data_IF_896925227103
#
_entry.id   IF_896925227103
#
_cell.length_a   1.000
_cell.length_b   1.000
_cell.length_c   1.000
_cell.angle_alpha   90.00
_cell.angle_beta   90.00
_cell.angle_gamma   90.00
#
_symmetry.space_group_name_H-M   'P 1'
#
loop_
_entity.id
_entity.type
_entity.pdbx_description
1 polymer ?
#
# COMPACT_ATOMS: atom_id res chain seq x y z
N UNK A 1 -41.92 89.59 -17.07
CA UNK A 1 -41.63 87.85 -17.21
C UNK A 1 -40.36 87.12 -17.51
N UNK A 2 -39.74 86.70 -16.05
CA UNK A 2 -38.58 86.07 -16.85
C UNK A 2 -38.97 84.62 -17.45
N UNK A 3 -38.18 84.15 -18.65
CA UNK A 3 -38.13 82.68 -19.37
C UNK A 3 -36.82 82.23 -18.98
N UNK A 4 -37.04 81.43 -17.97
CA UNK A 4 -35.76 80.42 -17.54
C UNK A 4 -35.19 80.30 -18.99
N UNK A 5 -33.77 80.46 -18.89
CA UNK A 5 -33.00 79.62 -20.12
C UNK A 5 -32.86 77.87 -19.69
N UNK A 6 -33.30 76.75 -20.23
CA UNK A 6 -33.15 75.57 -19.91
C UNK A 6 -31.64 75.53 -20.08
N UNK A 7 -31.03 75.20 -19.48
CA UNK A 7 -29.44 74.52 -19.72
C UNK A 7 -29.77 72.79 -19.57
N UNK A 8 -29.29 73.19 -21.20
CA UNK A 8 -29.71 71.45 -22.37
C UNK A 8 -28.16 71.18 -21.49
N UNK A 9 -28.16 70.44 -20.71
CA UNK A 9 -27.22 69.53 -20.06
C UNK A 9 -27.02 67.77 -21.18
N UNK A 10 -25.76 68.14 -22.12
CA UNK A 10 -25.49 67.28 -22.79
C UNK A 10 -25.01 66.25 -22.02
N UNK A 11 -25.70 64.94 -21.39
CA UNK A 11 -25.24 63.61 -21.09
C UNK A 11 -24.54 63.04 -22.53
N UNK A 12 -23.05 63.36 -22.48
CA UNK A 12 -22.12 62.60 -23.51
C UNK A 12 -21.87 60.96 -22.97
N UNK A 13 -22.89 60.08 -23.49
CA UNK A 13 -23.06 58.83 -23.32
C UNK A 13 -21.77 57.82 -23.15
N UNK A 14 -20.98 58.65 -24.09
CA UNK A 14 -19.51 58.03 -24.23
C UNK A 14 -18.70 57.74 -23.23
N UNK A 15 -18.82 59.18 -21.96
CA UNK A 15 -18.15 58.93 -20.78
C UNK A 15 -18.32 58.14 -19.61
N UNK A 16 -19.27 57.33 -19.69
CA UNK A 16 -19.59 56.04 -18.59
C UNK A 16 -18.84 54.80 -19.23
N UNK A 17 -19.64 55.07 -20.56
CA UNK A 17 -19.16 53.63 -22.15
C UNK A 17 -17.60 53.26 -21.62
N UNK A 18 -16.80 54.36 -22.18
CA UNK A 18 -15.18 53.98 -22.32
C UNK A 18 -14.52 53.55 -20.99
N UNK A 19 -15.13 53.96 -19.86
CA UNK A 19 -14.07 53.12 -18.55
C UNK A 19 -14.20 51.82 -19.04
N UNK A 20 -15.91 51.37 -19.64
CA UNK A 20 -16.73 50.13 -18.78
C UNK A 20 -15.94 49.29 -20.07
N UNK A 21 -15.97 49.44 -21.04
CA UNK A 21 -15.40 48.91 -21.94
C UNK A 21 -13.59 48.40 -22.09
N UNK A 22 -13.09 49.65 -21.37
CA UNK A 22 -11.67 49.08 -21.31
C UNK A 22 -11.66 48.58 -20.09
N UNK A 23 -12.43 48.58 -18.99
CA UNK A 23 -12.09 47.25 -17.75
C UNK A 23 -12.23 45.71 -18.66
N UNK A 24 -13.72 46.03 -19.21
CA UNK A 24 -14.17 44.63 -19.49
C UNK A 24 -12.99 43.96 -20.83
N UNK A 25 -11.95 44.56 -21.36
CA UNK A 25 -11.04 44.33 -22.27
C UNK A 25 -10.33 43.97 -21.42
N UNK A 26 -9.67 45.10 -20.47
CA UNK A 26 -8.30 44.15 -19.41
C UNK A 26 -8.42 43.01 -18.58
N UNK A 27 -9.58 43.13 -18.16
CA UNK A 27 -10.44 42.24 -17.34
C UNK A 27 -10.34 40.61 -18.40
N UNK A 28 -10.94 40.51 -19.56
CA UNK A 28 -10.71 39.33 -20.63
C UNK A 28 -9.14 39.17 -20.68
N UNK A 29 -8.16 40.02 -21.23
CA UNK A 29 -6.71 40.23 -21.34
C UNK A 29 -5.97 39.39 -20.61
N UNK A 30 -6.54 40.42 -18.99
CA UNK A 30 -5.63 39.69 -17.70
C UNK A 30 -6.06 37.91 -17.38
N UNK A 31 -7.57 38.25 -17.50
CA UNK A 31 -7.62 36.45 -17.31
C UNK A 31 -7.14 35.40 -18.12
N UNK A 32 -7.34 35.48 -19.57
CA UNK A 32 -6.82 34.77 -20.82
C UNK A 32 -5.55 34.87 -20.91
N UNK A 33 -4.66 36.25 -20.66
CA UNK A 33 -3.22 36.30 -20.59
C UNK A 33 -2.72 35.67 -19.62
N UNK A 34 -3.30 35.66 -18.53
CA UNK A 34 -2.91 35.16 -17.10
C UNK A 34 -3.22 33.59 -17.13
N UNK A 35 -4.33 32.96 -17.58
CA UNK A 35 -4.50 31.95 -17.74
C UNK A 35 -3.54 30.86 -18.86
N UNK A 36 -3.29 31.59 -20.16
CA UNK A 36 -2.62 31.30 -20.98
C UNK A 36 -1.08 31.42 -20.62
N UNK A 37 -0.48 32.02 -19.97
CA UNK A 37 0.91 32.39 -19.12
C UNK A 37 1.09 31.02 -18.51
N UNK A 38 0.02 31.65 -17.43
CA UNK A 38 0.00 29.94 -16.59
C UNK A 38 0.24 28.55 -17.00
N UNK A 39 -0.52 28.30 -17.89
CA UNK A 39 -0.46 27.38 -18.90
C UNK A 39 0.76 26.82 -19.65
N UNK A 40 1.09 27.93 -20.39
CA UNK A 40 2.39 28.17 -20.98
C UNK A 40 3.74 27.39 -19.61
N UNK A 41 3.56 27.83 -18.77
CA UNK A 41 4.74 27.60 -17.84
C UNK A 41 4.71 26.45 -17.10
N UNK A 42 3.11 25.58 -17.06
CA UNK A 42 3.32 24.86 -16.58
C UNK A 42 3.80 23.55 -17.58
N UNK A 43 3.03 23.66 -19.46
CA UNK A 43 3.49 23.46 -20.33
C UNK A 43 5.35 22.68 -20.31
N UNK A 44 5.78 24.11 -20.10
CA UNK A 44 7.46 24.44 -20.21
C UNK A 44 7.70 23.66 -19.27
N UNK A 45 7.28 23.72 -17.74
CA UNK A 45 7.69 22.62 -16.66
C UNK A 45 7.42 21.30 -17.02
N UNK A 46 6.86 20.57 -17.85
CA UNK A 46 6.52 19.18 -18.16
C UNK A 46 7.25 19.27 -19.35
N UNK A 47 7.22 19.55 -20.26
CA UNK A 47 8.32 19.20 -21.33
C UNK A 47 10.10 19.09 -20.61
N UNK A 48 10.79 20.03 -19.73
CA UNK A 48 12.06 19.61 -19.13
C UNK A 48 11.57 18.44 -18.27
N UNK A 49 10.71 17.88 -17.74
CA UNK A 49 10.76 16.73 -16.85
C UNK A 49 10.37 15.72 -17.85
N UNK A 50 9.67 15.68 -19.14
CA UNK A 50 9.73 14.55 -19.88
C UNK A 50 10.93 14.45 -20.66
N UNK A 51 11.93 15.18 -20.71
CA UNK A 51 13.20 15.17 -21.09
C UNK A 51 13.80 14.59 -20.44
N UNK A 52 13.74 14.49 -18.75
CA UNK A 52 14.84 14.08 -17.45
C UNK A 52 13.99 12.69 -17.95
N UNK A 53 12.98 12.18 -17.96
CA UNK A 53 12.42 11.40 -17.99
C UNK A 53 13.05 10.10 -19.75
N UNK A 54 13.10 10.72 -20.72
CA UNK A 54 13.55 10.00 -22.24
C UNK A 54 15.03 9.82 -21.94
N UNK A 55 16.16 10.95 -21.11
CA UNK A 55 17.19 11.56 -20.79
C UNK A 55 17.46 9.84 -20.03
N UNK A 56 16.71 9.56 -19.17
CA UNK A 56 16.68 8.23 -18.14
C UNK A 56 16.55 6.78 -19.37
N UNK A 57 15.62 7.04 -19.82
CA UNK A 57 15.00 5.63 -20.64
C UNK A 57 16.44 5.52 -21.81
N UNK A 58 16.98 6.64 -22.41
CA UNK A 58 17.89 6.64 -23.09
C UNK A 58 19.27 6.46 -22.57
N UNK A 59 19.62 5.90 -21.22
CA UNK A 59 20.46 5.24 -21.00
C UNK A 59 20.46 3.52 -20.98
N UNK A 60 19.04 3.36 -20.24
CA UNK A 60 18.59 1.50 -20.60
C UNK A 60 18.46 1.10 -22.67
N UNK A 61 18.08 2.43 -23.24
CA UNK A 61 18.26 1.95 -25.05
C UNK A 61 19.68 2.13 -25.17
N UNK A 62 20.75 2.60 -24.72
CA UNK A 62 22.25 2.44 -25.25
C UNK A 62 22.59 0.82 -24.52
N UNK A 63 22.00 0.70 -23.83
CA UNK A 63 22.34 -1.23 -23.23
C UNK A 63 21.95 -1.88 -23.92
N UNK A 64 20.81 -1.65 -24.40
CA UNK A 64 19.66 -2.76 -25.20
C UNK A 64 20.54 -3.12 -25.97
N UNK A 65 20.78 -1.83 -26.83
CA UNK A 65 21.93 -2.64 -28.34
C UNK A 65 22.72 -3.27 -27.68
N UNK A 66 23.53 -3.57 -26.97
CA UNK A 66 24.51 -4.91 -26.57
C UNK A 66 23.40 -5.99 -25.74
N UNK A 67 22.38 -6.38 -25.69
CA UNK A 67 21.28 -7.12 -25.16
C UNK A 67 22.23 -7.11 -23.81
N UNK A 68 22.31 -6.30 -23.06
CA UNK A 68 23.14 -6.17 -21.75
C UNK A 68 21.12 -6.12 -20.45
N UNK A 69 21.70 -6.44 -19.77
CA UNK A 69 19.87 -6.58 -18.50
C UNK A 69 20.18 -4.45 -17.46
N UNK A 70 18.98 -4.38 -17.57
CA UNK A 70 18.93 -3.50 -16.35
C UNK A 70 19.72 -3.11 -15.12
N UNK A 71 20.27 -4.09 -14.76
CA UNK A 71 21.14 -4.27 -13.52
C UNK A 71 22.29 -3.78 -14.17
N UNK A 72 22.72 -3.94 -15.57
CA UNK A 72 24.13 -3.39 -16.01
C UNK A 72 24.27 -1.69 -15.96
N UNK A 73 22.87 -1.69 -16.32
CA UNK A 73 23.28 0.19 -16.12
C UNK A 73 23.01 1.31 -15.09
N UNK A 74 22.89 0.16 -13.72
CA UNK A 74 22.89 0.93 -12.52
C UNK A 74 23.37 1.73 -12.00
N UNK A 75 24.90 2.08 -12.17
CA UNK A 75 26.27 2.94 -12.11
C UNK A 75 25.90 3.82 -13.01
N UNK A 76 25.74 3.51 -14.00
CA UNK A 76 25.37 4.91 -14.71
C UNK A 76 24.15 6.00 -14.54
N UNK A 77 23.13 5.13 -14.39
CA UNK A 77 22.18 5.35 -14.11
C UNK A 77 21.81 6.71 -12.92
N UNK A 78 22.63 6.07 -11.84
CA UNK A 78 22.92 6.47 -10.78
C UNK A 78 23.65 7.70 -10.71
N UNK A 79 24.31 7.78 -11.82
CA UNK A 79 25.68 8.87 -12.06
C UNK A 79 25.20 9.64 -13.25
N UNK A 80 24.17 9.48 -14.14
CA UNK A 80 23.83 10.75 -15.22
C UNK A 80 22.35 11.10 -14.56
N UNK A 81 22.16 10.75 -13.66
CA UNK A 81 21.14 11.22 -12.96
C UNK A 81 21.06 12.25 -11.50
N UNK A 82 20.66 13.32 -11.38
CA UNK A 82 20.88 13.93 -10.09
C UNK A 82 19.66 13.64 -9.36
N UNK A 83 19.90 13.22 -7.77
CA UNK A 83 18.92 13.17 -6.86
C UNK A 83 17.16 13.94 -7.41
N UNK A 84 17.34 14.98 -7.84
CA UNK A 84 16.59 16.16 -8.29
C UNK A 84 15.72 15.83 -9.29
N UNK A 85 16.49 15.07 -10.16
CA UNK A 85 15.78 14.46 -11.39
C UNK A 85 15.40 13.04 -11.25
N UNK A 86 16.22 12.13 -10.23
CA UNK A 86 15.34 11.02 -9.70
C UNK A 86 13.80 10.92 -9.13
N UNK A 87 13.80 11.60 -8.21
CA UNK A 87 12.49 12.45 -7.51
C UNK A 87 11.65 12.48 -8.19
N UNK A 88 11.44 12.88 -9.59
CA UNK A 88 10.82 13.64 -10.78
C UNK A 88 10.67 12.76 -11.57
N UNK A 89 11.20 11.60 -11.62
CA UNK A 89 10.85 10.74 -13.30
C UNK A 89 10.87 9.45 -12.28
N UNK A 90 11.24 8.79 -11.13
CA UNK A 90 11.29 7.33 -11.29
C UNK A 90 10.38 6.85 -11.01
N UNK A 91 8.96 6.87 -10.30
CA UNK A 91 7.58 6.47 -10.04
C UNK A 91 7.39 6.51 -11.99
N UNK A 92 7.51 7.36 -12.47
CA UNK A 92 6.66 7.27 -13.37
C UNK A 92 7.20 6.58 -14.77
N UNK A 93 8.39 6.22 -14.18
CA UNK A 93 9.49 5.00 -15.43
C UNK A 93 9.01 3.89 -14.50
N UNK A 94 8.95 3.30 -13.32
CA UNK A 94 8.24 1.92 -12.60
C UNK A 94 7.45 1.94 -13.13
N UNK A 95 5.93 2.53 -13.01
CA UNK A 95 4.96 2.44 -13.93
C UNK A 95 5.04 2.07 -15.58
N UNK A 96 6.25 2.76 -15.75
CA UNK A 96 6.23 2.37 -17.47
C UNK A 96 6.48 0.89 -17.64
N UNK A 97 6.85 0.24 -16.81
CA UNK A 97 7.41 -1.05 -16.95
C UNK A 97 9.12 -1.26 -16.46
N UNK A 98 10.14 -0.10 -16.21
CA UNK A 98 10.91 0.08 -15.78
C UNK A 98 11.41 -1.10 -14.54
N UNK A 99 12.04 -1.98 -14.50
CA UNK A 99 11.64 -3.08 -13.41
C UNK A 99 12.79 -2.53 -12.26
N UNK A 100 12.72 -1.93 -10.74
CA UNK A 100 13.76 -1.49 -9.88
C UNK A 100 13.14 -2.93 -9.22
N UNK A 101 14.42 -3.02 -8.32
CA UNK A 101 14.75 -3.63 -7.22
C UNK A 101 13.75 -2.68 -5.50
N UNK A 102 12.38 -3.31 -5.81
CA UNK A 102 12.01 -2.92 -4.37
C UNK A 102 12.20 -3.16 -3.16
N UNK A 103 12.91 -2.35 -2.13
CA UNK A 103 13.72 -2.58 -1.27
C UNK A 103 13.22 -3.27 -0.21
N UNK A 104 12.82 -4.95 0.29
CA UNK A 104 11.74 -5.83 1.22
C UNK A 104 12.04 -5.40 2.50
N UNK A 105 13.27 -4.94 2.67
CA UNK A 105 13.74 -4.82 4.27
C UNK A 105 14.15 -3.59 4.76
N UNK A 106 14.64 -2.83 3.74
CA UNK A 106 15.54 -1.17 4.10
C UNK A 106 14.65 -0.07 3.33
N UNK A 107 14.87 0.96 4.32
CA UNK A 107 14.50 2.19 3.77
C UNK A 107 14.78 2.31 2.00
N UNK A 108 13.63 3.17 1.31
CA UNK A 108 14.57 3.28 -0.07
C UNK A 108 15.39 4.40 -0.01
N UNK A 109 16.57 3.93 -0.66
CA UNK A 109 17.30 4.97 -1.05
C UNK A 109 17.49 5.51 -2.42
N UNK A 110 17.04 6.11 -2.30
CA UNK A 110 16.95 7.72 -4.18
C UNK A 110 18.30 7.83 -4.49
N UNK A 111 19.48 7.20 -3.43
CA UNK A 111 20.87 7.79 -4.10
C UNK A 111 21.32 6.54 -4.94
N UNK A 112 20.98 5.35 -4.40
CA UNK A 112 21.33 3.96 -4.85
C UNK A 112 20.33 3.17 -5.35
N UNK A 113 19.56 3.84 -6.55
CA UNK A 113 18.64 2.90 -6.69
C UNK A 113 19.05 1.85 -7.94
N UNK A 114 18.66 0.30 -8.04
CA UNK A 114 19.15 -0.96 -7.97
C UNK A 114 18.19 -1.64 -9.39
N UNK A 115 18.19 -2.28 -10.03
CA UNK A 115 17.17 -2.51 -11.28
C UNK A 115 17.11 -4.28 -11.21
N UNK A 116 16.00 -4.80 -11.66
CA UNK A 116 16.34 -6.46 -11.69
C UNK A 116 17.20 -6.94 -12.95
N UNK A 117 17.78 -7.75 -12.75
CA UNK A 117 18.18 -8.50 -13.92
C UNK A 117 17.25 -8.86 -15.19
N UNK A 118 16.92 -8.04 -15.70
CA UNK A 118 15.90 -8.55 -17.02
C UNK A 118 16.63 -8.08 -18.31
N UNK A 119 16.55 -9.16 -19.05
CA UNK A 119 17.47 -8.39 -20.86
C UNK A 119 16.33 -7.08 -20.94
N UNK A 120 16.91 -5.84 -21.65
CA UNK A 120 16.24 -4.58 -22.12
C UNK A 120 15.54 -5.06 -23.03
N UNK A 121 14.71 -4.96 -23.35
CA UNK A 121 13.66 -4.68 -24.91
C UNK A 121 13.61 -3.06 -25.53
N UNK A 122 14.91 -3.42 -26.78
CA UNK A 122 14.64 -1.87 -27.06
C UNK A 122 13.27 -1.77 -27.42
N UNK A 123 12.33 -1.82 -28.34
CA UNK A 123 11.10 -1.71 -28.64
C UNK A 123 10.50 -1.24 -27.40
N UNK A 124 10.66 -1.93 -26.47
CA UNK A 124 9.55 -1.48 -25.21
C UNK A 124 10.04 -0.26 -24.90
N UNK A 125 11.20 0.37 -24.32
CA UNK A 125 11.97 1.58 -24.14
C UNK A 125 11.53 2.60 -25.51
N UNK A 126 11.91 2.17 -26.69
CA UNK A 126 11.33 3.07 -27.33
C UNK A 126 9.55 3.43 -27.44
N UNK A 127 8.74 2.60 -27.18
CA UNK A 127 7.48 2.75 -26.80
C UNK A 127 7.26 3.62 -25.88
N UNK A 128 7.57 3.47 -24.58
CA UNK A 128 7.79 4.00 -23.72
C UNK A 128 8.19 5.59 -23.41
N UNK A 129 9.19 5.81 -24.26
CA UNK A 129 9.77 7.34 -24.70
C UNK A 129 8.78 8.35 -25.61
N UNK A 130 8.00 7.10 -26.34
CA UNK A 130 6.81 7.75 -27.38
C UNK A 130 5.37 7.94 -26.45
N UNK A 131 5.61 7.20 -25.31
CA UNK A 131 4.31 7.52 -24.46
C UNK A 131 4.46 8.91 -23.62
N UNK A 132 6.03 9.28 -23.34
CA UNK A 132 6.13 9.97 -22.11
C UNK A 132 6.20 11.56 -22.95
N UNK A 133 6.70 11.54 -24.21
CA UNK A 133 6.34 12.80 -25.43
C UNK A 133 4.82 12.91 -25.90
N UNK A 134 4.30 12.05 -25.70
CA UNK A 134 2.49 12.31 -26.08
C UNK A 134 2.01 12.94 -24.46
N UNK A 135 2.84 13.03 -23.61
CA UNK A 135 2.36 13.02 -22.11
C UNK A 135 1.50 12.57 -21.57
N UNK A 136 1.17 11.03 -21.70
CA UNK A 136 0.42 10.70 -21.14
C UNK A 136 1.14 9.88 -20.19
N UNK A 137 2.19 10.30 -19.59
CA UNK A 137 2.62 9.91 -18.11
C UNK A 137 2.68 10.98 -17.20
N UNK A 138 2.24 12.25 -17.72
CA UNK A 138 2.52 13.10 -17.00
C UNK A 138 2.17 13.76 -15.54
N UNK A 139 0.80 12.99 -15.01
CA UNK A 139 0.19 13.16 -13.78
C UNK A 139 1.06 11.95 -13.06
N UNK A 140 2.44 11.39 -13.27
CA UNK A 140 3.00 10.69 -12.21
C UNK A 140 4.44 11.29 -12.28
N UNK A 141 4.40 12.34 -12.92
CA UNK A 141 6.05 13.03 -12.54
C UNK A 141 5.70 13.27 -11.35
N UNK A 142 6.90 13.57 -10.51
CA UNK A 142 6.64 14.40 -9.23
C UNK A 142 5.85 13.53 -8.10
N UNK A 143 5.49 12.14 -8.44
CA UNK A 143 4.94 11.50 -7.32
C UNK A 143 5.95 11.22 -6.10
N UNK A 144 5.27 11.34 -4.77
CA UNK A 144 6.48 11.25 -4.08
C UNK A 144 7.05 9.76 -3.97
N UNK A 145 8.18 9.63 -4.05
CA UNK A 145 8.79 8.18 -4.63
C UNK A 145 9.35 7.59 -2.88
N UNK A 146 9.58 8.27 -1.85
CA UNK A 146 9.92 7.49 -0.90
C UNK A 146 8.41 6.98 -0.13
N UNK A 147 6.97 7.75 -0.35
CA UNK A 147 5.70 6.83 -0.25
C UNK A 147 5.61 6.09 -0.88
N UNK A 148 5.60 6.20 -2.62
CA UNK A 148 5.54 5.35 -3.37
C UNK A 148 5.93 3.84 -2.88
N UNK A 149 7.17 3.70 -3.22
CA UNK A 149 8.09 2.50 -2.82
C UNK A 149 8.08 2.37 -1.41
N UNK A 150 7.54 2.59 -0.24
CA UNK A 150 7.70 2.62 1.12
C UNK A 150 6.57 2.04 1.20
N UNK A 151 5.49 2.39 0.50
CA UNK A 151 3.92 2.14 1.08
C UNK A 151 3.32 0.88 1.17
N UNK A 152 4.20 -0.37 0.69
CA UNK A 152 4.44 -1.52 0.92
C UNK A 152 5.27 -2.07 1.79
N UNK A 153 6.22 -1.51 1.89
CA UNK A 153 7.21 -1.96 2.69
C UNK A 153 6.62 -2.70 4.06
N UNK A 154 5.90 -2.26 4.97
CA UNK A 154 5.63 -2.52 6.42
C UNK A 154 4.92 -3.91 5.76
N UNK A 155 4.21 -3.63 4.95
CA UNK A 155 2.97 -4.65 4.49
C UNK A 155 4.10 -6.33 4.36
N UNK A 156 5.17 -5.90 2.92
CA UNK A 156 5.70 -7.09 2.55
C UNK A 156 6.94 -7.57 4.11
N UNK A 157 7.28 -6.35 4.78
CA UNK A 157 8.22 -7.22 5.83
C UNK A 157 6.85 -7.86 7.20
N UNK A 158 5.66 -7.61 6.87
CA UNK A 158 5.30 -8.64 8.15
C UNK A 158 4.37 -9.40 6.94
N UNK A 159 4.05 -9.51 6.34
CA UNK A 159 3.99 -10.71 5.28
C UNK A 159 4.91 -11.63 4.87
N UNK A 160 6.10 -11.50 5.10
CA UNK A 160 7.55 -12.17 4.82
C UNK A 160 7.52 -12.88 6.23
N UNK A 161 7.44 -12.07 7.16
CA UNK A 161 7.42 -12.89 8.56
C UNK A 161 6.81 -13.91 8.87
N UNK A 162 5.56 -13.91 8.52
CA UNK A 162 4.16 -14.91 8.15
C UNK A 162 4.99 -15.89 7.77
N UNK A 163 5.36 -16.16 6.35
CA UNK A 163 5.68 -16.73 5.61
C UNK A 163 6.83 -17.83 6.01
N UNK A 164 7.83 -16.75 6.96
CA UNK A 164 9.05 -17.45 7.26
C UNK A 164 8.61 -18.36 8.43
N UNK A 165 7.74 -17.73 9.26
CA UNK A 165 6.98 -18.88 10.19
C UNK A 165 6.10 -20.11 9.93
N UNK A 166 5.68 -20.14 8.99
CA UNK A 166 4.71 -21.05 8.07
C UNK A 166 5.97 -22.36 7.50
N UNK A 167 6.96 -21.15 6.78
CA UNK A 167 7.65 -22.68 6.53
C UNK A 167 8.90 -23.02 7.32
N UNK A 168 9.63 -22.05 8.41
CA UNK A 168 10.01 -22.61 8.98
C UNK A 168 9.97 -23.39 10.59
N UNK A 169 8.44 -22.73 11.04
CA UNK A 169 7.78 -23.89 11.93
C UNK A 169 7.04 -24.35 11.51
N UNK A 170 5.92 -24.43 11.01
CA UNK A 170 4.18 -24.94 10.81
C UNK A 170 4.50 -26.28 10.30
N UNK A 171 4.99 -25.96 9.23
CA UNK A 171 5.39 -27.03 7.81
C UNK A 171 6.58 -27.88 8.56
N UNK A 172 7.16 -27.66 9.52
CA UNK A 172 8.16 -28.72 9.99
C UNK A 172 7.41 -29.02 11.49
N UNK A 173 5.85 -28.73 12.22
CA UNK A 173 5.56 -29.00 12.90
C UNK A 173 4.70 -30.81 13.02
N UNK A 174 4.25 -31.21 13.70
CA UNK A 174 3.37 -32.33 13.66
C UNK A 174 2.57 -32.41 14.88
N UNK A 175 1.36 -33.31 14.84
CA UNK A 175 0.18 -33.48 15.41
C UNK A 175 0.83 -34.75 16.60
N UNK A 176 1.05 -34.71 18.16
CA UNK A 176 1.45 -35.74 18.94
C UNK A 176 0.29 -37.12 18.53
N UNK A 177 0.90 -38.70 18.27
CA UNK A 177 -0.03 -39.71 18.48
C UNK A 177 -1.32 -39.48 19.31
N UNK A 178 -0.62 -39.43 20.51
CA UNK A 178 -1.28 -38.88 22.01
C UNK A 178 -1.91 -38.22 21.92
N UNK A 179 -1.56 -37.21 21.51
CA UNK A 179 -2.75 -35.54 22.14
C UNK A 179 -3.42 -35.27 20.52
N UNK A 180 -4.01 -36.21 19.70
CA UNK A 180 -4.15 -35.44 18.06
C UNK A 180 -4.54 -34.40 18.15
N UNK A 181 -5.25 -33.04 19.30
CA UNK A 181 -5.24 -31.48 19.19
C UNK A 181 -4.00 -31.20 19.59
N UNK A 182 -2.76 -31.79 19.52
CA UNK A 182 -1.97 -30.85 20.05
C UNK A 182 -1.40 -30.49 19.04
N UNK A 183 -0.87 -29.59 18.79
CA UNK A 183 0.25 -29.35 17.52
C UNK A 183 1.59 -28.92 18.19
N UNK A 184 2.74 -29.92 17.93
CA UNK A 184 4.52 -29.91 19.01
C UNK A 184 5.15 -28.79 17.57
N UNK A 185 5.49 -27.66 18.00
CA UNK A 185 6.60 -27.07 17.27
C UNK A 185 8.06 -27.89 17.37
N UNK A 186 8.70 -27.15 16.32
CA UNK A 186 10.23 -27.65 16.21
C UNK A 186 11.12 -26.98 17.74
N UNK A 187 11.84 -27.77 18.34
CA UNK A 187 12.61 -26.73 19.56
C UNK A 187 13.30 -25.94 19.05
N UNK A 188 13.25 -24.87 20.42
CA UNK A 188 14.10 -23.73 20.09
C UNK A 188 13.43 -22.47 18.57
N UNK A 189 12.58 -22.87 18.26
CA UNK A 189 12.09 -21.94 17.16
C UNK A 189 11.65 -20.78 17.03
N UNK A 190 11.16 -20.51 18.40
CA UNK A 190 11.56 -18.58 18.28
C UNK A 190 12.58 -18.18 18.23
N UNK A 191 13.73 -18.43 18.74
CA UNK A 191 15.17 -17.48 18.66
C UNK A 191 15.18 -17.59 16.82
N UNK A 192 14.96 -17.91 15.88
CA UNK A 192 14.82 -17.62 14.49
C UNK A 192 14.16 -16.16 14.23
N UNK A 193 13.56 -15.59 15.34
CA UNK A 193 12.65 -14.51 15.06
C UNK A 193 13.21 -13.27 15.98
N UNK A 194 13.32 -12.04 15.97
CA UNK A 194 13.27 -11.15 16.34
C UNK A 194 12.26 -10.83 17.20
N UNK A 195 12.49 -9.77 18.75
CA UNK A 195 11.24 -10.03 19.26
C UNK A 195 10.07 -9.26 18.53
N UNK A 196 10.37 -8.07 18.04
CA UNK A 196 9.40 -7.31 16.78
C UNK A 196 8.75 -8.66 15.99
N UNK A 197 9.53 -9.36 15.14
CA UNK A 197 8.92 -10.38 14.35
C UNK A 197 8.23 -11.28 15.14
N UNK A 198 8.69 -11.73 16.54
CA UNK A 198 7.90 -12.90 17.10
C UNK A 198 6.41 -12.15 17.57
N UNK A 199 6.30 -10.78 18.35
CA UNK A 199 5.01 -10.02 18.43
C UNK A 199 3.83 -10.22 16.52
N UNK A 200 4.48 -9.82 15.64
CA UNK A 200 4.11 -10.02 14.31
C UNK A 200 3.25 -11.16 14.52
N UNK A 201 3.74 -12.56 14.78
CA UNK A 201 3.41 -14.02 13.97
C UNK A 201 2.16 -14.35 15.30
N UNK A 202 2.03 -13.98 16.60
CA UNK A 202 1.72 -14.71 17.65
C UNK A 202 0.07 -14.87 17.72
N UNK A 203 -0.61 -13.82 16.80
CA UNK A 203 -1.68 -13.68 16.58
C UNK A 203 -2.33 -15.21 15.01
N UNK A 204 -1.32 -14.71 14.28
CA UNK A 204 -1.22 -16.01 12.91
C UNK A 204 -0.92 -17.00 13.68
N UNK A 205 0.13 -17.36 14.64
CA UNK A 205 0.42 -18.55 15.13
C UNK A 205 -0.78 -19.52 15.75
N UNK A 206 -1.87 -18.34 16.63
CA UNK A 206 -2.48 -18.71 17.39
C UNK A 206 -4.03 -19.33 16.52
N UNK A 207 -4.39 -18.38 15.18
CA UNK A 207 -5.17 -19.11 14.39
C UNK A 207 -4.98 -20.55 13.73
N UNK A 208 -3.43 -20.20 13.13
CA UNK A 208 -2.59 -21.52 12.79
C UNK A 208 -2.46 -22.65 13.64
N UNK A 209 -3.55 -22.59 14.25
CA UNK A 209 -3.27 -23.94 15.46
C UNK A 209 -4.57 -24.63 15.15
N UNK A 210 -4.51 -25.25 14.46
CA UNK A 210 -5.30 -26.11 13.55
C UNK A 210 -4.64 -27.45 12.89
N UNK A 211 -5.86 -28.32 13.41
CA UNK A 211 -4.70 -29.81 13.52
C UNK A 211 -5.26 -29.99 11.26
N UNK A 212 -6.38 -29.31 10.78
CA UNK A 212 -6.74 -29.46 9.54
C UNK A 212 -5.69 -29.42 8.89
N UNK A 213 -4.45 -28.56 8.90
CA UNK A 213 -3.57 -28.20 8.26
C UNK A 213 -2.06 -29.58 8.03
N UNK A 214 -2.50 -30.71 9.10
CA UNK A 214 -1.68 -32.00 8.97
C UNK A 214 -2.55 -32.87 8.63
N UNK A 215 -1.64 -33.85 8.02
CA UNK A 215 -2.07 -35.42 7.28
C UNK A 215 -1.89 -36.32 8.64
N UNK A 216 -3.12 -37.43 8.12
CA UNK A 216 -3.68 -37.81 9.07
C UNK A 216 -1.68 -39.14 9.55
N UNK A 217 -0.90 -38.73 8.88
CA UNK A 217 0.50 -39.34 9.26
C UNK A 217 0.87 -38.37 10.87
N UNK A 218 0.19 -37.44 10.97
CA UNK A 218 0.80 -36.58 11.84
C UNK A 218 1.59 -35.42 11.44
N UNK A 219 2.18 -34.99 10.22
CA UNK A 219 3.11 -34.28 9.40
C UNK A 219 2.47 -33.08 9.08
N UNK A 220 2.78 -32.07 8.48
CA UNK A 220 1.88 -31.09 7.92
C UNK A 220 1.99 -31.44 6.20
N UNK A 221 0.99 -30.76 5.76
CA UNK A 221 0.59 -31.36 4.43
C UNK A 221 0.83 -30.28 3.98
N UNK A 222 2.05 -31.01 2.76
CA UNK A 222 2.57 -29.98 1.93
C UNK A 222 1.34 -28.91 0.76
N UNK A 223 0.79 -29.35 0.88
CA UNK A 223 -0.45 -28.61 -0.41
C UNK A 223 -1.17 -27.60 0.83
N UNK A 224 -1.47 -28.12 1.50
CA UNK A 224 -2.27 -27.10 2.52
C UNK A 224 -1.42 -25.91 2.77
N UNK A 225 0.19 -25.94 3.28
CA UNK A 225 1.34 -25.52 3.38
C UNK A 225 1.66 -24.36 2.05
N UNK A 226 1.20 -25.02 1.00
CA UNK A 226 1.69 -24.41 -0.28
C UNK A 226 0.39 -23.26 -0.32
N UNK A 227 -0.84 -23.58 -0.07
CA UNK A 227 -1.75 -22.67 -0.30
C UNK A 227 -1.84 -22.00 1.13
N UNK A 228 -1.04 -22.04 2.04
CA UNK A 228 -1.84 -21.17 3.50
C UNK A 228 0.11 -20.07 3.00
N UNK A 229 0.88 -20.21 2.42
CA UNK A 229 2.15 -19.33 1.76
C UNK A 229 1.54 -17.99 1.36
N UNK A 230 1.02 -18.76 0.14
CA UNK A 230 -0.02 -18.16 -1.21
C UNK A 230 -1.10 -16.92 -0.52
N UNK A 231 -1.72 -17.85 0.53
CA UNK A 231 -2.84 -17.03 0.57
C UNK A 231 -2.30 -15.55 1.88
N UNK A 232 -0.99 -15.82 2.35
CA UNK A 232 -0.31 -14.88 2.96
C UNK A 232 0.13 -13.49 2.14
N UNK A 233 0.69 -14.46 0.59
CA UNK A 233 1.43 -13.21 -0.26
C UNK A 233 -0.02 -12.44 -0.87
N UNK A 234 -1.34 -13.27 -1.05
CA UNK A 234 -2.01 -12.34 -1.68
C UNK A 234 -2.70 -11.40 -0.92
N UNK A 235 -2.72 -11.57 0.86
CA UNK A 235 -2.95 -10.84 1.60
C UNK A 235 -4.32 -11.38 2.60
N UNK A 236 -4.83 -12.55 2.45
CA UNK A 236 -5.94 -13.22 3.73
C UNK A 236 -5.32 -13.27 4.76
N UNK A 237 -4.44 -13.09 5.23
CA UNK A 237 -3.90 -13.03 6.29
C UNK A 237 -3.42 -11.56 7.20
N UNK A 238 -3.72 -10.59 6.26
CA UNK A 238 -3.13 -9.37 7.01
C UNK A 238 -3.73 -8.99 7.97
N UNK A 239 -4.96 -8.94 8.32
CA UNK A 239 -5.46 -8.79 9.36
C UNK A 239 -5.26 -9.31 10.39
N UNK A 240 -4.83 -10.53 10.39
CA UNK A 240 -3.93 -11.58 11.36
C UNK A 240 -2.39 -10.78 12.22
N UNK A 241 -2.07 -10.59 10.74
CA UNK A 241 -0.37 -10.21 10.97
C UNK A 241 -0.18 -8.96 11.29
N UNK A 242 -1.69 -8.04 11.41
CA UNK A 242 -1.55 -6.46 11.57
C UNK A 242 -2.31 -6.42 13.42
N UNK A 243 -3.16 -7.50 13.56
CA UNK A 243 -3.52 -7.64 15.04
C UNK A 243 -2.56 -7.78 16.30
N UNK A 244 -2.63 -6.83 17.30
CA UNK A 244 -2.06 -6.30 18.27
C UNK A 244 -2.28 -7.68 18.91
N UNK A 245 -1.19 -8.66 19.70
CA UNK A 245 -1.50 -9.88 20.18
C UNK A 245 -2.23 -9.10 21.79
N UNK A 246 -1.82 -8.03 22.46
CA UNK A 246 -2.62 -8.06 23.61
C UNK A 246 -3.75 -7.52 23.77
N UNK A 247 -4.34 -6.70 22.95
CA UNK A 247 -5.45 -6.64 22.59
C UNK A 247 -6.53 -8.31 21.98
N UNK A 248 -5.81 -8.89 20.98
CA UNK A 248 -6.03 -10.52 20.32
C UNK A 248 -6.46 -11.24 22.04
N UNK A 249 -5.67 -11.03 22.77
CA UNK A 249 -5.41 -12.26 24.06
C UNK A 249 -6.82 -11.18 25.36
N UNK A 250 -6.82 -10.05 24.91
CA UNK A 250 -7.49 -9.46 26.13
C UNK A 250 -8.98 -9.80 25.85
N UNK A 251 -9.12 -9.80 24.29
CA UNK A 251 -10.72 -10.17 23.91
C UNK A 251 -10.97 -11.71 24.02
N UNK A 252 -10.14 -12.80 23.55
CA UNK A 252 -10.23 -14.07 23.86
C UNK A 252 -10.23 -14.51 25.41
N UNK A 253 -9.56 -13.44 26.51
CA UNK A 253 -10.08 -13.77 28.06
C UNK A 253 -11.36 -13.26 28.25
N UNK A 254 -11.91 -12.32 27.74
CA UNK A 254 -13.00 -11.50 28.29
C UNK A 254 -14.14 -12.13 27.47
N UNK A 255 -14.01 -13.10 26.45
CA UNK A 255 -14.91 -14.27 25.76
C UNK A 255 -14.71 -15.35 26.70
N UNK A 256 -13.97 -16.18 26.92
CA UNK A 256 -13.53 -17.15 28.16
C UNK A 256 -14.46 -16.78 29.31
N UNK A 257 -14.16 -15.60 30.00
CA UNK A 257 -14.94 -15.30 31.32
C UNK A 257 -16.50 -15.24 30.86
N UNK A 258 -16.85 -14.48 30.25
CA UNK A 258 -18.38 -14.40 29.15
C UNK A 258 -18.63 -15.61 29.22
N UNK A 259 -18.15 -16.82 28.77
CA UNK A 259 -18.73 -18.21 28.84
C UNK A 259 -18.69 -18.95 30.35
N UNK A 260 -17.76 -18.96 31.01
CA UNK A 260 -17.83 -19.19 32.24
C UNK A 260 -19.10 -18.98 33.30
N UNK A 261 -19.37 -17.50 33.34
CA UNK A 261 -20.43 -16.80 34.22
C UNK A 261 -21.78 -16.96 33.10
N UNK A 262 -21.50 -17.41 32.13
CA UNK A 262 -22.93 -17.65 31.32
C UNK A 262 -23.27 -19.20 31.89
N UNK A 263 -22.07 -20.01 32.06
CA UNK A 263 -22.20 -21.48 32.74
C UNK A 263 -22.79 -21.56 33.92
N UNK A 264 -22.00 -20.77 34.53
CA UNK A 264 -22.70 -20.53 36.07
C UNK A 264 -23.77 -20.10 36.17
N UNK A 265 -24.60 -19.10 35.42
CA UNK A 265 -26.07 -18.37 35.51
C UNK A 265 -26.52 -19.48 35.41
N UNK A 266 -26.39 -20.39 34.18
CA UNK A 266 -27.16 -21.58 33.78
C UNK A 266 -27.05 -22.07 35.02
N UNK A 267 -26.74 -23.08 35.24
CA UNK A 267 -26.29 -24.44 36.50
C UNK A 267 -26.79 -23.73 37.89
N UNK A 268 -26.86 -22.58 38.45
CA UNK A 268 -27.98 -21.50 39.08
C UNK A 268 -29.36 -21.84 38.91
N UNK A 269 -29.58 -21.36 37.54
CA UNK A 269 -30.64 -21.39 36.89
C UNK A 269 -31.84 -23.04 37.22
N UNK A 270 -30.59 -24.16 36.74
CA UNK A 270 -31.18 -25.39 37.04
C UNK A 270 -31.47 -25.62 38.37
N UNK A 271 -29.91 -25.25 39.26
CA UNK A 271 -30.51 -25.58 41.00
C UNK A 271 -32.01 -24.88 41.32
N UNK A 272 -32.30 -23.65 41.20
CA UNK A 272 -33.23 -23.20 41.42
C UNK A 272 -34.64 -23.61 40.58
N UNK A 273 -34.76 -24.02 39.61
CA UNK A 273 -35.59 -24.92 38.93
C UNK A 273 -36.34 -26.24 39.60
N UNK A 274 -35.45 -26.82 39.89
CA UNK A 274 -34.97 -28.02 40.71
C UNK A 274 -35.22 -28.07 41.71
N UNK A 275 -35.10 -27.04 42.59
CA UNK A 275 -35.86 -26.99 44.07
C UNK A 275 -37.19 -26.57 44.07
N UNK A 276 -37.55 -25.57 42.82
CA UNK A 276 -38.50 -25.43 42.65
C UNK A 276 -39.29 -26.31 42.87
N UNK A 277 -39.46 -27.54 41.55
CA UNK A 277 -39.75 -29.03 41.52
C UNK A 277 -40.29 -30.00 42.54
N UNK A 278 -38.68 -29.65 43.73
CA UNK A 278 -38.96 -30.74 44.59
C UNK A 278 -39.70 -30.15 45.81
N UNK A 279 -40.33 -29.29 45.78
CA UNK A 279 -41.29 -27.96 46.77
C UNK A 279 -42.32 -28.67 46.70
N UNK A 280 -43.11 -28.29 45.41
CA UNK A 280 -44.07 -28.56 44.75
C UNK A 280 -44.30 -29.74 45.01
N UNK A 281 -43.36 -30.75 44.79
CA UNK A 281 -44.20 -32.34 44.70
C UNK A 281 -43.95 -32.27 46.22
N UNK A 282 -43.57 -31.99 47.15
CA UNK A 282 -43.63 -32.11 48.42
C UNK A 282 -45.06 -31.67 49.29
N UNK A 283 -45.27 -30.50 48.90
CA UNK A 283 -46.72 -29.83 49.15
C UNK A 283 -47.93 -30.29 48.50
N UNK A 284 -47.95 -31.41 47.86
CA UNK A 284 -48.94 -31.96 46.85
C UNK A 284 -49.22 -33.59 47.66
N UNK A 285 -48.55 -34.18 49.03
CA UNK A 285 -48.91 -34.85 49.44
C UNK A 285 -49.68 -34.53 50.72
#
# INVERSE_FOLDING_TARGET
METAGAIQETYNIWSWLLPLISGAIGALIGTYGGSYFLHWKQEKKIKNVRSMAVKALDIFKEYAQQKRTYADTTNEFNTKLSISEKRAVVVALHKLGVPFETPTRDAFDIKNIRFKDIVIDKDEITTMIVQINKGNCDNHFFTDIESYFTSNLRLNAVRNVGKKYVEEVHAKSWVEKEKPNTIANPVDWHKQFTPGELQTILVLRTQLANTDYFSQNGRADSNKIKDLIREIEIGLWDNYLFYDYESFTNIQAQHNLANVVQSMIMMNQQQVNAQNTQAEVSESK
#
